data_IF_807772723482
#
_entry.id   IF_807772723482
#
_cell.length_a   1.000
_cell.length_b   1.000
_cell.length_c   1.000
_cell.angle_alpha   90.00
_cell.angle_beta   90.00
_cell.angle_gamma   90.00
#
_symmetry.space_group_name_H-M   'P 1'
#
loop_
_entity.id
_entity.type
_entity.pdbx_description
1 polymer ?
#
# COMPACT_ATOMS: atom_id res chain seq x y z
N UNK A 1 -14.63 9.62 11.28
CA UNK A 1 -15.61 9.22 9.86
C UNK A 1 -14.61 8.73 9.28
N UNK A 2 -15.43 8.32 8.20
CA UNK A 2 -14.68 6.75 7.58
C UNK A 2 -15.26 6.70 5.72
N UNK A 3 -14.62 6.31 4.66
CA UNK A 3 -14.39 6.72 3.32
C UNK A 3 -13.69 5.45 2.94
N UNK A 4 -14.05 5.16 1.24
CA UNK A 4 -13.59 3.76 0.49
C UNK A 4 -12.45 4.81 0.35
N UNK A 5 -11.55 4.28 0.11
CA UNK A 5 -10.01 4.33 -0.64
C UNK A 5 -9.97 3.32 -1.56
N UNK A 6 -8.69 3.71 -2.43
CA UNK A 6 -8.08 3.04 -3.09
C UNK A 6 -6.77 3.49 -3.42
N UNK A 7 -5.55 1.95 -2.56
CA UNK A 7 -4.45 2.48 -2.95
C UNK A 7 -3.52 1.65 -3.94
N UNK A 8 -3.52 2.60 -5.06
CA UNK A 8 -2.91 1.56 -6.48
C UNK A 8 -1.12 2.06 -6.85
N UNK A 9 -0.67 1.08 -7.51
CA UNK A 9 0.85 1.69 -7.82
C UNK A 9 0.77 1.75 -9.20
N UNK A 10 1.33 2.31 -10.07
CA UNK A 10 1.55 2.48 -11.36
C UNK A 10 3.02 2.35 -11.56
N UNK A 11 3.05 1.06 -12.54
CA UNK A 11 4.66 0.99 -13.00
C UNK A 11 4.81 -0.13 -14.11
N UNK A 12 5.98 -0.27 -14.66
CA UNK A 12 5.85 -1.01 -16.03
C UNK A 12 6.39 -2.69 -15.01
N UNK A 13 7.01 -2.65 -13.63
CA UNK A 13 7.41 -3.79 -13.11
C UNK A 13 5.85 -4.64 -12.16
N UNK A 14 6.05 -5.52 -11.65
CA UNK A 14 4.65 -6.53 -11.54
C UNK A 14 5.09 -6.31 -9.18
N UNK A 15 4.33 -5.56 -9.15
CA UNK A 15 4.25 -4.66 -7.85
C UNK A 15 3.32 -5.65 -7.13
N UNK A 16 4.28 -5.60 -5.60
CA UNK A 16 3.07 -6.54 -4.57
C UNK A 16 2.70 -4.88 -3.21
N UNK A 17 1.84 -5.00 -2.40
CA UNK A 17 1.05 -3.97 -1.89
C UNK A 17 0.84 -5.01 -0.75
N UNK A 18 1.74 -4.23 0.25
CA UNK A 18 0.72 -4.58 1.77
C UNK A 18 0.28 -3.22 2.64
N UNK A 19 -1.03 -3.38 3.47
CA UNK A 19 -0.86 -2.40 4.00
C UNK A 19 -1.49 -2.49 5.58
N UNK A 20 -1.05 -2.19 6.46
CA UNK A 20 -0.72 -1.85 7.71
C UNK A 20 -1.61 -1.16 8.71
N UNK A 21 -1.87 -1.87 10.29
CA UNK A 21 -2.68 -0.57 11.20
C UNK A 21 -1.16 -0.37 12.05
N UNK A 22 -1.09 0.72 12.42
CA UNK A 22 0.24 0.80 13.54
C UNK A 22 1.84 1.31 13.07
N UNK A 23 1.97 -0.32 12.94
CA UNK A 23 3.90 -1.19 12.82
C UNK A 23 3.49 -1.82 11.81
N UNK A 24 4.52 -1.35 11.36
CA UNK A 24 5.05 -2.60 10.43
C UNK A 24 6.69 -2.98 10.92
N UNK A 25 6.77 -4.80 10.90
CA UNK A 25 8.33 -5.00 10.96
C UNK A 25 8.46 -6.25 10.22
N UNK A 26 9.58 -6.26 9.73
CA UNK A 26 9.79 -7.40 8.61
C UNK A 26 10.22 -8.56 9.07
N UNK A 27 10.42 -8.51 10.43
CA UNK A 27 10.16 -9.72 10.65
C UNK A 27 8.99 -10.75 11.33
N UNK A 28 8.15 -10.23 11.45
CA UNK A 28 6.72 -10.53 11.45
C UNK A 28 5.61 -9.90 10.73
N UNK A 29 5.87 -10.26 9.14
CA UNK A 29 4.65 -9.56 8.41
C UNK A 29 3.31 -9.67 8.41
N UNK A 30 2.81 -10.84 8.76
CA UNK A 30 1.53 -10.82 9.61
C UNK A 30 0.88 -9.82 10.60
N UNK A 31 1.96 -9.31 11.46
CA UNK A 31 1.56 -8.82 12.77
C UNK A 31 1.14 -7.06 12.25
N UNK A 32 -0.24 -6.96 12.51
CA UNK A 32 -1.00 -5.88 12.01
C UNK A 32 -1.08 -5.50 10.59
N UNK A 33 -1.52 -6.74 10.02
CA UNK A 33 -2.09 -6.56 8.73
C UNK A 33 -3.09 -6.46 8.04
N UNK A 34 -3.47 -5.56 7.31
CA UNK A 34 -5.16 -5.28 6.68
C UNK A 34 -5.21 -6.29 6.01
N UNK A 35 -5.15 -5.62 4.78
CA UNK A 35 -4.68 -6.13 3.55
C UNK A 35 -3.58 -6.08 2.56
N UNK A 36 -3.47 -7.33 1.86
CA UNK A 36 -2.64 -7.12 0.93
C UNK A 36 -3.16 -7.85 -0.71
N UNK A 37 -2.02 -7.05 -0.99
CA UNK A 37 -2.57 -7.10 -3.35
C UNK A 37 -1.42 -7.44 -4.17
N UNK A 38 -1.40 -8.21 -4.85
CA UNK A 38 -0.52 -8.16 -6.08
C UNK A 38 -0.98 -7.93 -7.25
N UNK A 39 -2.24 -7.93 -7.83
CA UNK A 39 -2.71 -7.88 -8.68
C UNK A 39 -4.06 -6.60 -8.80
N UNK A 40 -4.24 -5.55 -9.59
CA UNK A 40 -5.49 -4.87 -9.71
C UNK A 40 -6.11 -5.56 -10.64
N UNK A 41 -7.47 -5.12 -10.81
CA UNK A 41 -8.40 -5.59 -11.81
C UNK A 41 -8.33 -5.63 -13.50
N UNK A 42 -6.80 -4.79 -13.94
CA UNK A 42 -6.73 -5.16 -15.10
C UNK A 42 -5.44 -4.37 -15.30
N UNK A 43 -4.62 -4.78 -14.14
CA UNK A 43 -3.12 -4.18 -14.00
C UNK A 43 -2.59 -5.19 -12.98
N UNK A 44 -1.04 -5.33 -13.40
CA UNK A 44 -0.23 -6.50 -12.87
C UNK A 44 0.22 -6.05 -11.59
N UNK A 45 -0.42 -4.75 -11.45
CA UNK A 45 0.13 -3.56 -10.49
C UNK A 45 -0.86 -3.66 -9.07
N UNK A 46 -0.59 -3.52 -7.60
CA UNK A 46 -1.15 -3.42 -6.57
C UNK A 46 -2.39 -2.59 -6.25
N UNK A 47 -3.51 -3.10 -6.16
CA UNK A 47 -4.55 -2.39 -5.84
C UNK A 47 -5.13 -3.01 -4.73
N UNK A 48 -5.41 -2.37 -3.84
CA UNK A 48 -5.56 -2.32 -2.04
C UNK A 48 -7.28 -1.15 -2.00
N UNK A 49 -7.98 -2.07 -1.92
CA UNK A 49 -9.12 -1.53 -1.70
C UNK A 49 -10.33 -1.08 0.26
N UNK A 50 -9.75 -0.66 1.02
CA UNK A 50 -9.90 -0.85 1.87
C UNK A 50 -11.03 0.56 2.95
N UNK A 51 -11.74 1.13 3.92
CA UNK A 51 -12.44 2.00 4.22
C UNK A 51 -11.63 2.39 5.40
N UNK A 52 -11.17 3.21 5.11
CA UNK A 52 -10.12 4.70 5.96
C UNK A 52 -11.16 5.20 7.15
N UNK A 53 -10.17 5.08 8.28
CA UNK A 53 -10.64 5.96 9.36
C UNK A 53 -9.98 7.64 9.27
N UNK A 54 -10.84 8.61 9.14
CA UNK A 54 -9.84 9.91 9.09
C UNK A 54 -9.28 9.99 10.57
N UNK A 55 -8.39 10.99 10.26
CA UNK A 55 -6.97 11.31 11.45
C UNK A 55 -6.78 10.00 11.63
N UNK A 56 -5.96 8.66 11.08
CA UNK A 56 -5.71 7.45 11.68
C UNK A 56 -4.34 7.15 10.90
N UNK A 57 -3.49 6.49 11.21
CA UNK A 57 -2.23 6.85 10.42
C UNK A 57 -2.28 5.41 9.92
N UNK A 58 -1.78 5.24 8.64
CA UNK A 58 -1.25 3.80 8.18
C UNK A 58 -0.46 3.28 7.80
N UNK A 59 0.10 2.21 7.01
CA UNK A 59 1.68 1.89 7.20
C UNK A 59 1.49 1.44 5.82
N UNK A 60 1.50 1.92 4.36
CA UNK A 60 1.39 1.33 3.05
C UNK A 60 2.91 0.70 2.64
N UNK A 61 3.54 -0.70 2.31
CA UNK A 61 4.66 -1.30 2.30
C UNK A 61 4.32 -1.20 0.66
N UNK A 62 5.39 -0.86 0.02
CA UNK A 62 5.31 -1.43 -1.62
C UNK A 62 6.30 -1.68 -2.43
N UNK A 63 5.90 -3.16 -2.84
CA UNK A 63 7.50 -4.18 -2.81
C UNK A 63 6.82 -4.70 -4.51
N UNK A 64 8.05 -5.44 -5.05
CA UNK A 64 8.01 -5.99 -6.16
C UNK A 64 7.50 -7.59 -6.31
N UNK A 65 6.26 -8.06 -6.78
CA UNK A 65 6.15 -9.52 -6.52
C UNK A 65 7.60 -10.52 -6.66
N UNK A 66 8.39 -10.58 -8.22
CA UNK A 66 9.42 -11.42 -8.07
C UNK A 66 10.34 -10.65 -7.32
N UNK A 67 11.06 -11.63 -6.75
CA UNK A 67 12.45 -11.69 -6.38
C UNK A 67 13.59 -10.76 -6.89
N UNK A 68 14.32 -10.34 -6.65
CA UNK A 68 15.50 -8.88 -7.11
C UNK A 68 15.09 -8.62 -8.38
N UNK A 69 13.57 -7.67 -8.76
CA UNK A 69 13.68 -6.74 -9.38
C UNK A 69 13.55 -5.08 -9.09
N UNK A 70 13.87 -4.55 -10.15
CA UNK A 70 13.74 -3.22 -9.32
C UNK A 70 13.23 -2.30 -10.61
N UNK A 71 12.53 -0.98 -10.15
CA UNK A 71 12.15 -0.25 -11.20
C UNK A 71 11.56 0.90 -10.72
N UNK A 72 10.89 1.91 -11.26
CA UNK A 72 10.52 3.32 -10.69
C UNK A 72 8.74 2.64 -10.48
N UNK A 73 8.22 3.47 -9.67
CA UNK A 73 7.04 3.01 -9.42
C UNK A 73 6.66 4.79 -8.69
N UNK A 74 4.86 4.98 -8.89
CA UNK A 74 3.91 5.89 -7.69
C UNK A 74 3.42 5.03 -7.21
N UNK A 75 2.84 5.99 -6.34
CA UNK A 75 1.89 5.43 -5.33
C UNK A 75 0.81 5.96 -5.34
N UNK A 76 -0.51 6.05 -5.20
CA UNK A 76 -1.82 7.16 -5.55
C UNK A 76 -2.72 6.63 -4.51
N UNK A 77 -3.51 7.26 -3.84
CA UNK A 77 -4.32 6.57 -2.86
C UNK A 77 -5.55 7.90 -3.46
N UNK A 78 -6.04 7.27 -4.09
CA UNK A 78 -7.61 7.82 -4.40
C UNK A 78 -8.66 7.59 -3.55
N UNK A 79 -9.96 8.45 -3.03
CA UNK A 79 -11.29 8.81 -2.35
C UNK A 79 -11.43 10.00 -2.00
N UNK A 80 -12.11 9.95 -0.74
CA UNK A 80 -13.16 10.87 -0.63
C UNK A 80 -12.67 12.47 0.12
N UNK A 81 -11.03 12.37 0.13
CA UNK A 81 -10.64 13.12 0.69
C UNK A 81 -9.02 13.56 0.42
N UNK A 82 -8.06 14.06 0.86
CA UNK A 82 -6.89 14.15 0.19
C UNK A 82 -6.26 13.03 1.18
N UNK A 83 -5.25 12.43 0.67
CA UNK A 83 -4.07 11.39 1.74
C UNK A 83 -2.88 12.16 1.79
N UNK A 84 -2.37 12.28 2.61
CA UNK A 84 -1.10 13.03 2.84
C UNK A 84 0.16 11.42 3.27
N UNK A 85 0.78 11.51 2.12
CA UNK A 85 2.05 10.58 2.08
C UNK A 85 3.31 11.36 2.70
N UNK A 86 3.37 10.76 3.54
CA UNK A 86 4.93 11.14 4.81
C UNK A 86 5.90 9.25 4.46
N UNK A 87 7.26 9.61 4.01
CA UNK A 87 8.10 8.96 4.30
C UNK A 87 8.09 8.35 5.27
N UNK A 88 8.44 6.54 5.56
CA UNK A 88 8.41 6.39 6.99
C UNK A 88 10.21 6.12 7.36
N UNK A 89 10.55 7.23 7.94
CA UNK A 89 11.76 7.06 8.13
C UNK A 89 12.13 5.88 8.92
N UNK A 90 13.53 4.79 8.16
CA UNK A 90 14.01 3.69 8.86
C UNK A 90 14.60 4.24 9.91
N UNK A 91 14.27 3.63 11.36
CA UNK A 91 15.17 3.70 12.38
C UNK A 91 16.64 3.33 12.46
#
# INVERSE_FOLDING_TARGET
MSGNYTIETYSNIDTYGFLYSNTFDPGSISTNLLEESDDGPISINFLISINFQAVTQYIVVATTFYPNTTGSFSIVATGIASVIFSPMNSA
#
